data_IF_095567208445
#
_entry.id   IF_095567208445
#
_cell.length_a   1.000
_cell.length_b   1.000
_cell.length_c   1.000
_cell.angle_alpha   90.00
_cell.angle_beta   90.00
_cell.angle_gamma   90.00
#
_symmetry.space_group_name_H-M   'P 1'
#
loop_
_entity.id
_entity.type
_entity.pdbx_description
1 polymer ?
#
# COMPACT_ATOMS: atom_id res chain seq x y z
N UNK A 1 16.96 -18.51 -0.72
CA UNK A 1 16.14 -19.17 0.21
C UNK A 1 14.56 -19.11 -0.50
N UNK A 2 14.11 -20.54 -0.44
CA UNK A 2 12.31 -20.18 -1.04
C UNK A 2 11.58 -19.85 0.37
N UNK A 3 10.16 -19.66 -0.96
CA UNK A 3 9.17 -18.78 -0.09
C UNK A 3 8.97 -19.95 1.30
N UNK A 4 9.28 -20.64 1.32
CA UNK A 4 8.73 -21.90 2.89
C UNK A 4 10.50 -22.28 3.25
N UNK A 5 10.84 -21.64 4.13
CA UNK A 5 12.35 -21.75 4.65
C UNK A 5 12.14 -22.89 5.55
N UNK A 6 10.98 -22.89 6.30
CA UNK A 6 10.87 -24.43 7.29
C UNK A 6 10.26 -25.44 6.38
N UNK A 7 9.83 -25.67 5.35
CA UNK A 7 9.45 -26.41 4.36
C UNK A 7 10.47 -27.33 3.84
N UNK A 8 11.73 -26.35 3.21
CA UNK A 8 13.18 -26.40 2.75
C UNK A 8 13.79 -27.00 4.17
N UNK A 9 13.83 -26.50 4.68
CA UNK A 9 14.92 -26.75 6.14
C UNK A 9 14.76 -28.30 6.53
N UNK A 10 13.58 -28.41 6.53
CA UNK A 10 13.08 -30.52 7.07
C UNK A 10 13.22 -31.23 5.51
N UNK A 11 12.98 -30.39 4.85
CA UNK A 11 13.61 -31.48 3.50
C UNK A 11 15.13 -31.90 3.37
N UNK A 12 15.81 -30.39 3.52
CA UNK A 12 17.15 -31.13 3.92
C UNK A 12 17.58 -31.67 5.44
N UNK A 13 16.79 -31.86 5.86
CA UNK A 13 17.07 -32.79 7.49
C UNK A 13 17.57 -34.23 7.17
N UNK A 14 17.26 -34.58 5.69
CA UNK A 14 17.06 -36.02 5.27
C UNK A 14 18.33 -36.52 5.14
N UNK A 15 18.73 -37.78 4.77
CA UNK A 15 19.94 -38.46 4.84
C UNK A 15 20.02 -39.00 2.67
N UNK A 16 20.97 -38.17 2.39
CA UNK A 16 21.44 -38.46 1.21
C UNK A 16 21.30 -40.13 0.48
N UNK A 17 20.33 -40.31 -0.61
CA UNK A 17 20.25 -41.42 -1.04
C UNK A 17 21.89 -41.92 -1.77
N UNK A 18 21.34 -42.97 -2.34
CA UNK A 18 22.57 -43.74 -3.32
C UNK A 18 22.95 -42.81 -4.22
N UNK A 19 22.13 -42.03 -4.83
CA UNK A 19 22.04 -41.01 -6.28
C UNK A 19 22.17 -39.48 -5.51
N UNK A 20 22.96 -39.28 -4.35
CA UNK A 20 22.97 -38.31 -4.07
C UNK A 20 21.49 -37.47 -3.65
N UNK A 21 20.29 -37.90 -3.53
CA UNK A 21 19.15 -37.28 -3.60
C UNK A 21 18.91 -37.11 -2.30
N UNK A 22 18.79 -36.04 -1.65
CA UNK A 22 18.37 -35.69 -0.14
C UNK A 22 16.75 -36.13 0.30
N UNK A 23 16.90 -37.55 0.85
CA UNK A 23 15.04 -37.79 1.15
C UNK A 23 14.78 -37.41 2.42
N UNK A 24 13.64 -36.74 2.73
CA UNK A 24 14.24 -35.87 4.06
C UNK A 24 13.13 -37.44 5.30
N UNK A 25 13.84 -36.84 6.11
CA UNK A 25 13.96 -38.39 7.61
C UNK A 25 12.91 -38.22 8.02
N UNK A 26 11.42 -37.77 7.13
CA UNK A 26 10.18 -37.76 7.71
C UNK A 26 9.54 -37.11 6.52
N UNK A 27 9.44 -37.97 6.00
CA UNK A 27 8.47 -37.66 4.86
C UNK A 27 6.75 -37.08 5.15
N UNK A 28 6.21 -37.99 5.97
CA UNK A 28 4.99 -37.73 6.61
C UNK A 28 4.89 -36.38 7.02
N UNK A 29 6.10 -35.91 7.63
CA UNK A 29 5.94 -34.88 8.57
C UNK A 29 6.35 -33.47 7.77
N UNK A 30 7.11 -33.68 6.96
CA UNK A 30 6.74 -32.81 5.67
C UNK A 30 5.60 -32.17 5.12
N UNK A 31 4.74 -33.29 4.82
CA UNK A 31 3.44 -33.12 3.84
C UNK A 31 2.50 -32.18 5.06
N UNK A 32 2.37 -32.58 6.38
CA UNK A 32 1.89 -32.46 7.56
C UNK A 32 1.88 -30.94 7.43
N UNK A 33 3.38 -30.62 7.71
CA UNK A 33 3.91 -28.80 7.83
C UNK A 33 3.12 -28.44 6.46
N UNK A 34 3.46 -28.89 4.90
CA UNK A 34 2.70 -28.09 3.86
C UNK A 34 1.51 -27.77 3.85
N UNK A 35 0.82 -29.15 4.08
CA UNK A 35 -0.55 -28.89 4.28
C UNK A 35 -1.13 -27.72 5.36
N UNK A 36 -0.45 -27.83 6.74
CA UNK A 36 -0.61 -26.86 7.58
C UNK A 36 -0.44 -25.21 7.09
N UNK A 37 0.44 -24.96 6.54
CA UNK A 37 1.14 -23.59 5.55
C UNK A 37 -0.25 -23.20 4.69
N UNK A 38 -0.71 -24.64 3.97
CA UNK A 38 -1.71 -24.05 2.97
C UNK A 38 -3.30 -23.86 3.39
N UNK A 39 -3.31 -24.55 5.28
CA UNK A 39 -4.30 -24.00 5.48
C UNK A 39 -4.34 -22.54 5.97
N UNK A 40 -3.42 -22.37 6.83
CA UNK A 40 -2.68 -20.85 6.93
C UNK A 40 -3.26 -20.05 6.10
N UNK A 41 -2.53 -19.90 4.74
CA UNK A 41 -2.36 -19.02 3.74
C UNK A 41 -4.66 -18.69 3.43
N UNK A 42 -4.74 -20.12 3.37
CA UNK A 42 -5.88 -20.03 2.90
C UNK A 42 -7.10 -19.07 3.98
N UNK A 43 -6.31 -19.58 5.49
CA UNK A 43 -7.23 -18.70 6.39
C UNK A 43 -6.83 -17.04 6.65
N UNK A 44 -5.19 -16.78 5.93
CA UNK A 44 -5.20 -14.92 5.75
C UNK A 44 -5.64 -14.50 4.94
N UNK A 45 -6.08 -15.12 3.85
CA UNK A 45 -6.23 -14.74 2.36
C UNK A 45 -7.84 -14.31 3.05
N UNK A 46 -8.49 -15.26 2.76
CA UNK A 46 -9.62 -14.82 4.10
C UNK A 46 -9.96 -13.74 4.58
N UNK A 47 -9.56 -13.72 5.73
CA UNK A 47 -9.23 -12.78 6.55
C UNK A 47 -8.39 -10.68 5.96
N UNK A 48 -8.04 -11.11 5.29
CA UNK A 48 -7.25 -10.29 4.45
C UNK A 48 -8.49 -9.40 3.34
N UNK A 49 -8.92 -10.33 2.79
CA UNK A 49 -9.65 -9.97 1.63
C UNK A 49 -10.66 -9.09 2.23
N UNK A 50 -11.67 -10.05 3.57
CA UNK A 50 -12.75 -8.72 4.07
C UNK A 50 -12.20 -7.96 4.82
N UNK A 51 -11.07 -7.48 5.76
CA UNK A 51 -10.58 -6.56 5.65
C UNK A 51 -10.36 -5.33 4.90
N UNK A 52 -9.99 -5.92 3.57
CA UNK A 52 -9.62 -4.55 2.32
C UNK A 52 -11.27 -4.45 1.78
N UNK A 53 -12.05 -5.45 2.00
CA UNK A 53 -13.52 -5.02 1.29
C UNK A 53 -13.99 -4.01 2.17
N UNK A 54 -14.01 -4.12 3.77
CA UNK A 54 -14.70 -3.10 4.57
C UNK A 54 -14.26 -1.51 4.43
N UNK A 55 -12.90 -1.76 4.22
CA UNK A 55 -12.16 -0.23 4.08
C UNK A 55 -12.74 0.10 2.71
N UNK A 56 -12.45 -0.39 1.48
CA UNK A 56 -13.07 0.40 0.27
C UNK A 56 -14.72 0.65 0.60
N UNK A 57 -15.59 -0.14 1.69
CA UNK A 57 -17.08 0.25 2.07
C UNK A 57 -16.55 1.70 2.53
N UNK A 58 -15.91 2.06 3.61
CA UNK A 58 -15.57 2.83 4.20
C UNK A 58 -15.76 4.27 3.63
N UNK A 59 -14.47 4.06 2.73
CA UNK A 59 -13.84 4.81 1.94
C UNK A 59 -14.83 5.04 0.65
N UNK A 60 -15.72 4.51 0.26
CA UNK A 60 -17.17 4.71 -0.96
C UNK A 60 -18.41 5.44 -0.12
N UNK A 61 -18.74 5.04 1.29
CA UNK A 61 -19.22 5.52 1.96
C UNK A 61 -19.26 6.96 2.37
N UNK A 62 -17.99 7.47 2.53
CA UNK A 62 -17.18 8.53 2.75
C UNK A 62 -17.32 8.98 1.21
N UNK A 63 -17.69 8.74 0.41
CA UNK A 63 -17.51 9.63 -1.26
C UNK A 63 -16.36 9.50 -1.50
N UNK A 64 -15.33 9.14 -1.36
CA UNK A 64 -13.87 9.04 -1.69
C UNK A 64 -13.47 7.84 -2.96
N UNK A 65 -14.10 6.95 -2.80
CA UNK A 65 -14.70 6.10 -4.09
C UNK A 65 -15.81 5.82 -4.83
N UNK A 66 -16.00 5.61 -5.75
CA UNK A 66 -17.65 5.33 -6.87
C UNK A 66 -18.14 3.96 -5.86
N UNK A 67 -19.63 4.75 -5.86
CA UNK A 67 -20.48 3.64 -5.03
C UNK A 67 -20.52 2.36 -4.99
N UNK A 68 -20.25 2.06 -6.41
CA UNK A 68 -20.40 0.56 -6.37
C UNK A 68 -19.50 -0.48 -5.28
N UNK A 69 -18.57 0.19 -4.63
CA UNK A 69 -17.83 -0.40 -3.54
C UNK A 69 -18.45 -0.37 -2.53
N UNK A 70 -19.60 0.70 -2.13
CA UNK A 70 -20.29 0.72 -1.25
C UNK A 70 -21.82 -0.45 -0.90
N UNK A 71 -22.38 -1.62 -1.90
CA UNK A 71 -23.32 -1.84 -2.11
C UNK A 71 -23.17 -3.11 -1.29
N UNK A 72 -23.84 -3.22 -0.43
CA UNK A 72 -24.11 -4.32 0.42
C UNK A 72 -25.77 -5.56 -0.25
N UNK A 73 -24.96 -6.42 -0.38
CA UNK A 73 -25.74 -7.75 -0.19
C UNK A 73 -26.56 -7.98 0.72
N UNK A 74 -27.85 -7.87 0.39
CA UNK A 74 -29.28 -8.23 1.67
C UNK A 74 -29.07 -9.03 1.84
N UNK A 75 -28.49 -10.45 1.43
CA UNK A 75 -28.80 -11.65 1.91
C UNK A 75 -27.23 -11.74 3.06
N UNK A 76 -26.32 -11.71 2.09
CA UNK A 76 -25.43 -11.97 2.90
C UNK A 76 -24.58 -10.77 3.52
N UNK A 77 -25.10 -10.07 3.80
CA UNK A 77 -25.21 -8.36 4.61
C UNK A 77 -23.24 -8.15 4.50
N UNK A 78 -22.62 -8.45 3.37
CA UNK A 78 -21.20 -8.32 2.77
C UNK A 78 -21.28 -7.61 1.28
N UNK A 79 -20.24 -7.19 0.99
CA UNK A 79 -19.98 -6.14 0.10
C UNK A 79 -19.49 -6.84 -1.10
N UNK A 80 -20.43 -8.10 -1.73
CA UNK A 80 -19.87 -8.93 -2.26
C UNK A 80 -19.27 -8.50 -3.63
N UNK A 81 -19.70 -7.64 -4.35
CA UNK A 81 -19.51 -6.61 -5.73
C UNK A 81 -17.75 -6.97 -5.25
N UNK A 82 -17.54 -6.21 -4.12
CA UNK A 82 -16.15 -5.82 -3.93
C UNK A 82 -15.31 -7.05 -3.49
N UNK A 83 -16.07 -7.98 -2.76
CA UNK A 83 -14.99 -9.39 -2.53
C UNK A 83 -14.63 -10.04 -4.33
N UNK A 84 -16.05 -10.24 -4.69
CA UNK A 84 -15.02 -10.53 -6.22
C UNK A 84 -14.35 -9.54 -7.02
N UNK A 85 -14.53 -8.52 -7.11
CA UNK A 85 -13.92 -7.83 -7.83
C UNK A 85 -12.51 -7.99 -7.21
N UNK A 86 -11.89 -8.27 -6.04
CA UNK A 86 -10.83 -8.21 -5.72
C UNK A 86 -9.77 -9.52 -5.61
N UNK A 87 -11.11 -10.26 -5.79
CA UNK A 87 -10.97 -12.00 -5.54
C UNK A 87 -10.27 -11.89 -7.16
N UNK A 88 -10.73 -11.59 -8.24
CA UNK A 88 -10.46 -11.48 -9.46
C UNK A 88 -9.12 -11.04 -9.86
N UNK A 89 -8.86 -9.52 -9.53
CA UNK A 89 -7.37 -8.73 -9.81
C UNK A 89 -6.60 -9.16 -9.10
N UNK A 90 -6.68 -9.91 -7.42
CA UNK A 90 -5.95 -10.61 -6.67
C UNK A 90 -5.24 -12.10 -7.28
N UNK A 91 -6.21 -12.74 -8.12
CA UNK A 91 -5.73 -14.04 -8.67
C UNK A 91 -4.91 -13.92 -10.17
N UNK A 92 -5.42 -12.72 -10.76
CA UNK A 92 -4.59 -12.19 -11.91
C UNK A 92 -3.41 -11.46 -11.54
N UNK A 93 -3.18 -10.56 -10.77
CA UNK A 93 -1.90 -10.54 -10.11
C UNK A 93 -0.91 -11.58 -9.78
N UNK A 94 -1.46 -12.13 -8.85
CA UNK A 94 -0.64 -13.85 -8.13
C UNK A 94 -0.27 -14.44 -9.37
N UNK A 95 -0.87 -14.20 -10.24
CA UNK A 95 -0.21 -15.41 -11.79
C UNK A 95 1.10 -14.70 -12.34
N UNK A 96 0.78 -13.09 -12.10
CA UNK A 96 2.26 -12.42 -12.83
C UNK A 96 3.30 -11.75 -12.17
N UNK A 97 3.09 -11.82 -10.83
CA UNK A 97 4.11 -10.94 -9.68
C UNK A 97 4.43 -12.00 -9.11
N UNK A 98 5.97 -12.09 -9.15
CA UNK A 98 6.81 -12.84 -8.44
C UNK A 98 6.52 -12.68 -6.94
N UNK A 99 6.48 -13.98 -5.94
CA UNK A 99 6.10 -13.46 -4.36
C UNK A 99 6.87 -13.02 -3.75
N UNK A 100 8.18 -13.07 -4.46
CA UNK A 100 9.33 -12.03 -3.46
C UNK A 100 8.89 -10.33 -3.52
N UNK A 101 8.14 -10.09 -4.50
CA UNK A 101 8.04 -8.62 -4.93
C UNK A 101 6.81 -7.79 -4.29
N UNK A 102 5.49 -9.42 -4.09
CA UNK A 102 4.64 -9.45 -3.27
C UNK A 102 4.88 -9.05 -1.88
N UNK A 103 6.22 -9.73 -2.17
CA UNK A 103 6.23 -9.40 -0.12
C UNK A 103 6.99 -8.21 0.26
N UNK A 104 7.53 -7.60 -0.72
CA UNK A 104 8.30 -6.69 -0.38
C UNK A 104 7.62 -5.86 -0.45
N UNK A 105 6.62 -5.59 -1.59
CA UNK A 105 5.21 -4.21 -1.26
C UNK A 105 4.86 -4.78 -0.34
N UNK A 106 3.92 -5.58 0.14
CA UNK A 106 3.65 -5.92 1.43
C UNK A 106 4.46 -5.03 2.85
N UNK A 107 5.56 -5.38 2.97
CA UNK A 107 6.04 -4.64 4.20
C UNK A 107 6.39 -3.55 3.87
N UNK A 108 6.91 -3.40 2.63
CA UNK A 108 7.16 -1.64 2.39
C UNK A 108 5.20 -0.73 2.86
N UNK A 109 4.15 -1.11 2.36
CA UNK A 109 2.86 -0.93 2.55
C UNK A 109 2.44 -0.81 4.11
N UNK A 110 3.16 -1.85 4.87
CA UNK A 110 2.19 -1.99 6.05
C UNK A 110 3.08 -1.00 6.90
N UNK A 111 4.95 -0.97 6.78
CA UNK A 111 5.20 0.15 7.56
C UNK A 111 5.00 1.09 7.59
N UNK A 112 4.63 1.73 5.95
CA UNK A 112 4.48 3.35 5.51
C UNK A 112 2.69 3.52 6.46
N UNK A 113 1.49 2.10 6.49
CA UNK A 113 0.28 2.28 7.05
C UNK A 113 0.70 2.69 8.68
N UNK A 114 2.01 2.05 9.31
CA UNK A 114 2.11 2.34 10.58
C UNK A 114 2.40 3.84 11.08
N UNK A 115 3.23 4.06 9.97
CA UNK A 115 3.85 5.68 9.84
C UNK A 115 2.89 6.46 9.95
N UNK A 116 2.13 6.34 9.43
CA UNK A 116 0.45 7.29 9.20
C UNK A 116 -0.17 7.05 10.27
N UNK A 117 -0.40 5.90 11.06
CA UNK A 117 -1.09 5.69 11.96
C UNK A 117 -0.73 6.44 13.46
N UNK A 118 0.90 6.53 13.43
CA UNK A 118 1.41 7.46 14.20
C UNK A 118 1.42 8.45 14.25
N UNK A 119 1.36 9.20 13.31
CA UNK A 119 1.29 10.36 12.62
C UNK A 119 -0.32 10.78 12.94
N UNK A 120 -1.02 10.17 12.59
CA UNK A 120 -2.55 10.31 12.68
C UNK A 120 -3.01 10.58 14.13
N UNK A 121 -2.40 9.89 15.13
CA UNK A 121 -2.17 10.08 16.35
C UNK A 121 -1.54 10.90 16.73
N UNK A 122 -0.85 11.97 16.49
CA UNK A 122 -0.45 13.13 16.75
C UNK A 122 -1.16 14.06 16.65
N UNK A 123 -1.54 14.35 15.12
CA UNK A 123 -2.53 14.92 14.87
C UNK A 123 -3.98 15.24 15.41
N UNK A 124 -4.74 13.97 15.44
CA UNK A 124 -6.07 14.24 16.41
C UNK A 124 -5.81 14.47 17.53
N UNK A 125 -5.01 14.21 18.72
CA UNK A 125 -4.38 14.61 19.68
C UNK A 125 -4.20 16.32 19.98
N UNK A 126 -3.68 16.85 18.94
CA UNK A 126 -4.07 18.50 18.74
C UNK A 126 -5.23 18.88 17.86
N UNK A 127 -5.65 18.33 17.48
CA UNK A 127 -6.97 18.93 16.37
C UNK A 127 -8.51 18.37 17.23
N UNK A 128 -8.36 17.24 18.09
CA UNK A 128 -9.46 17.01 18.80
C UNK A 128 -8.98 16.41 20.10
N UNK A 129 -8.94 17.72 21.04
CA UNK A 129 -8.24 16.75 22.37
C UNK A 129 -9.90 15.96 23.31
N UNK A 130 -10.63 16.94 23.05
CA UNK A 130 -11.94 16.34 24.04
C UNK A 130 -12.94 15.14 23.35
N UNK A 131 -12.42 14.72 22.23
CA UNK A 131 -12.82 13.11 21.58
C UNK A 131 -12.79 12.40 22.61
N UNK A 132 -14.20 11.24 22.82
CA UNK A 132 -14.47 10.27 24.25
C UNK A 132 -13.21 9.18 23.22
N UNK A 133 -12.54 8.35 24.17
CA UNK A 133 -11.41 7.50 23.80
C UNK A 133 -11.13 6.70 24.33
N UNK A 134 -12.00 5.08 24.14
CA UNK A 134 -11.84 3.89 24.30
C UNK A 134 -10.44 3.49 25.35
N UNK A 135 -9.24 4.18 24.13
CA UNK A 135 -8.70 3.59 24.61
C UNK A 135 -7.24 5.11 24.40
N UNK A 136 -6.60 5.36 25.31
CA UNK A 136 -5.48 6.62 25.53
C UNK A 136 -3.77 5.60 25.32
N UNK A 137 -3.37 6.12 24.38
CA UNK A 137 -1.89 5.77 23.98
C UNK A 137 -0.99 6.26 25.26
N UNK A 138 -0.18 5.56 25.79
CA UNK A 138 0.06 6.12 26.84
C UNK A 138 1.97 6.47 26.22
N UNK A 139 2.21 7.59 26.94
CA UNK A 139 3.32 8.21 26.70
C UNK A 139 3.35 8.97 25.32
N UNK A 140 2.24 9.84 24.95
CA UNK A 140 2.22 10.79 24.17
C UNK A 140 2.91 12.03 24.32
N UNK A 141 4.19 12.57 23.43
CA UNK A 141 4.55 11.91 22.21
C UNK A 141 5.03 11.12 21.58
N UNK A 142 6.23 10.90 22.65
CA UNK A 142 7.19 10.05 22.74
C UNK A 142 6.83 8.37 22.23
N UNK A 143 5.73 7.76 22.25
CA UNK A 143 5.47 6.40 21.89
C UNK A 143 5.21 6.93 19.94
N UNK A 144 4.35 7.65 19.77
CA UNK A 144 4.18 7.67 18.39
C UNK A 144 5.22 7.98 17.91
N UNK A 145 6.36 8.29 18.31
CA UNK A 145 7.46 9.66 17.27
C UNK A 145 8.21 8.28 17.28
N UNK A 146 8.72 7.65 18.19
CA UNK A 146 8.84 6.24 18.28
C UNK A 146 9.21 5.02 17.43
N UNK A 147 7.40 5.10 17.27
CA UNK A 147 6.66 4.27 16.16
C UNK A 147 7.12 4.69 14.57
N UNK A 148 7.22 5.90 14.72
CA UNK A 148 7.36 6.52 13.20
C UNK A 148 9.07 6.61 12.59
N UNK A 149 9.83 6.74 13.91
CA UNK A 149 11.53 6.33 13.33
C UNK A 149 11.67 4.95 13.30
N UNK A 150 11.15 4.18 14.33
CA UNK A 150 11.82 2.67 13.81
C UNK A 150 11.33 1.99 12.40
N UNK A 151 9.79 2.87 12.13
CA UNK A 151 9.21 2.11 10.82
C UNK A 151 10.06 2.74 9.84
N UNK A 152 10.48 3.73 9.75
CA UNK A 152 11.30 4.65 9.00
C UNK A 152 12.64 4.38 8.73
N UNK A 153 13.31 3.61 10.04
CA UNK A 153 14.47 3.10 10.22
C UNK A 153 14.58 1.82 9.49
N UNK A 154 13.24 1.06 9.65
CA UNK A 154 12.95 -0.51 9.07
C UNK A 154 12.56 0.29 7.33
N UNK A 155 12.58 0.87 7.12
CA UNK A 155 11.73 1.07 5.31
C UNK A 155 13.71 1.35 4.80
N UNK A 156 14.45 1.85 5.32
CA UNK A 156 15.28 2.36 4.63
C UNK A 156 16.49 1.15 4.47
N UNK A 157 16.16 0.40 5.21
CA UNK A 157 16.87 -1.59 4.72
C UNK A 157 16.01 -1.78 3.46
N UNK A 158 15.07 -1.92 3.05
CA UNK A 158 14.34 -2.02 1.88
C UNK A 158 14.99 -1.69 0.28
N UNK A 159 15.00 -2.71 -0.87
CA UNK A 159 15.45 -2.49 -1.82
C UNK A 159 15.25 -1.07 -2.32
N UNK A 160 15.95 -0.28 -3.32
CA UNK A 160 15.64 0.50 -3.94
C UNK A 160 14.23 0.14 -4.92
N UNK A 161 13.88 -0.46 -5.82
CA UNK A 161 12.83 -0.86 -6.53
C UNK A 161 11.78 -0.82 -5.54
N UNK A 162 11.84 -1.27 -4.25
CA UNK A 162 10.94 -1.19 -3.50
C UNK A 162 10.10 0.11 -3.56
N UNK A 163 10.89 0.84 -3.00
CA UNK A 163 10.77 2.20 -3.11
C UNK A 163 9.90 2.80 -4.15
N UNK A 164 10.63 2.77 -5.85
CA UNK A 164 10.36 2.81 -6.40
C UNK A 164 8.39 2.68 -6.91
N UNK A 165 8.21 1.17 -6.54
CA UNK A 165 6.86 0.80 -6.61
C UNK A 165 6.03 1.64 -5.50
N UNK A 166 6.18 2.12 -4.22
CA UNK A 166 5.92 2.88 -3.18
C UNK A 166 4.90 3.81 -3.65
N UNK A 167 6.09 4.71 -4.29
CA UNK A 167 5.94 6.05 -4.94
C UNK A 167 5.12 5.87 -5.93
N UNK A 168 5.23 5.09 -7.09
CA UNK A 168 4.30 4.37 -7.87
C UNK A 168 2.54 4.54 -7.65
N UNK A 169 2.43 3.40 -6.47
CA UNK A 169 1.15 3.34 -6.15
C UNK A 169 0.77 4.54 -5.15
N UNK A 170 1.55 5.24 -4.47
CA UNK A 170 1.07 6.58 -4.20
C UNK A 170 0.62 7.55 -5.30
N UNK A 171 1.09 7.50 -6.17
CA UNK A 171 1.03 8.54 -7.25
C UNK A 171 -0.77 7.86 -7.91
N UNK A 172 -0.61 6.65 -8.38
CA UNK A 172 -1.99 6.33 -8.45
C UNK A 172 -3.63 6.17 -7.40
N UNK A 173 -3.02 6.14 -6.03
CA UNK A 173 -3.74 6.41 -5.31
C UNK A 173 -4.40 7.85 -4.63
N UNK A 174 -3.49 8.72 -4.93
CA UNK A 174 -3.36 10.30 -5.24
C UNK A 174 -4.18 10.62 -6.30
N UNK A 175 -4.17 10.43 -7.39
CA UNK A 175 -4.53 10.79 -8.90
C UNK A 175 -6.25 10.16 -8.57
N UNK A 176 -6.57 8.71 -8.36
CA UNK A 176 -8.29 8.08 -8.12
C UNK A 176 -8.24 9.33 -7.32
N UNK A 177 -7.97 10.16 -5.89
CA UNK A 177 -8.37 10.91 -4.89
C UNK A 177 -8.56 11.89 -5.74
N UNK A 178 -7.66 13.10 -6.32
CA UNK A 178 -7.81 13.90 -6.91
C UNK A 178 -8.93 14.10 -8.07
N UNK A 179 -8.77 12.95 -9.17
CA UNK A 179 -9.94 12.58 -10.04
C UNK A 179 -11.80 12.57 -9.68
N UNK A 180 -11.46 12.13 -8.37
CA UNK A 180 -13.21 11.47 -8.06
C UNK A 180 -13.28 12.24 -6.64
N UNK A 181 -12.47 11.22 -5.43
CA UNK A 181 -12.69 11.77 -4.27
C UNK A 181 -12.86 13.33 -4.18
N UNK A 182 -12.10 14.29 -4.48
CA UNK A 182 -12.52 15.57 -4.00
C UNK A 182 -13.78 16.08 -4.34
N UNK A 183 -14.29 15.44 -5.70
CA UNK A 183 -15.96 16.14 -5.96
C UNK A 183 -16.66 15.28 -5.10
N UNK A 184 -16.55 14.17 -4.48
CA UNK A 184 -17.73 13.58 -4.01
C UNK A 184 -17.73 13.18 -2.67
N UNK A 185 -16.42 13.51 -1.76
CA UNK A 185 -16.22 13.25 -0.64
C UNK A 185 -17.70 14.12 0.25
N UNK A 186 -17.98 13.75 0.88
CA UNK A 186 -19.34 13.92 1.80
C UNK A 186 -18.30 14.69 2.99
N UNK A 187 -17.34 14.78 3.40
CA UNK A 187 -17.00 15.36 4.49
C UNK A 187 -16.82 16.73 5.04
N UNK A 188 -17.90 17.15 5.62
CA UNK A 188 -17.88 18.49 5.52
C UNK A 188 -16.71 19.91 5.54
N UNK A 189 -16.10 19.78 4.35
CA UNK A 189 -15.15 20.69 3.91
C UNK A 189 -15.29 21.74 3.42
N UNK A 190 -16.35 22.91 3.97
CA UNK A 190 -17.23 24.13 3.56
C UNK A 190 -16.33 25.07 3.10
N UNK A 191 -15.03 24.89 3.46
CA UNK A 191 -13.92 26.42 3.31
C UNK A 191 -12.80 25.47 3.04
N UNK A 192 -12.59 24.64 3.48
CA UNK A 192 -11.27 23.98 3.21
C UNK A 192 -10.51 23.64 1.77
N UNK A 193 -11.70 23.11 0.00
CA UNK A 193 -11.13 23.07 -0.39
C UNK A 193 -9.78 23.61 -1.30
N UNK A 194 -10.25 25.00 -1.08
CA UNK A 194 -8.81 25.31 -2.04
C UNK A 194 -7.76 24.86 -1.05
N UNK A 195 -7.01 24.71 0.16
CA UNK A 195 -6.41 24.79 0.88
C UNK A 195 -6.09 23.44 0.45
N UNK A 196 -6.92 22.09 0.56
CA UNK A 196 -6.76 20.88 0.14
C UNK A 196 -6.68 20.75 -1.60
N UNK A 197 -6.74 21.27 -2.44
CA UNK A 197 -6.11 21.24 -3.55
C UNK A 197 -4.77 21.86 -3.60
N UNK A 198 -4.75 22.87 -3.26
CA UNK A 198 -3.43 23.29 -3.39
C UNK A 198 -2.33 22.10 -2.39
N UNK A 199 -2.48 21.76 -1.24
CA UNK A 199 -1.66 20.58 -0.84
C UNK A 199 -1.45 19.00 -1.71
N UNK A 200 -3.03 18.93 -2.65
CA UNK A 200 -2.70 17.87 -2.84
C UNK A 200 -1.69 17.83 -4.63
N UNK A 201 -1.89 18.99 -4.87
CA UNK A 201 -1.26 19.02 -6.07
C UNK A 201 0.59 19.12 -5.71
N UNK A 202 0.50 19.94 -4.22
CA UNK A 202 2.22 19.83 -3.93
C UNK A 202 2.64 18.57 -3.64
N UNK A 203 1.95 17.83 -3.08
CA UNK A 203 2.24 16.23 -2.86
C UNK A 203 2.33 15.70 -3.88
N UNK A 204 1.16 15.47 -5.23
CA UNK A 204 1.69 14.86 -5.95
C UNK A 204 2.82 15.07 -6.94
N UNK A 205 3.13 16.41 -6.75
CA UNK A 205 4.12 17.28 -7.39
C UNK A 205 5.37 16.88 -6.63
N UNK A 206 5.68 17.03 -5.20
CA UNK A 206 7.02 16.06 -4.60
C UNK A 206 6.94 14.06 -5.19
N UNK A 207 5.92 14.06 -5.09
CA UNK A 207 5.89 12.43 -5.27
C UNK A 207 6.43 11.95 -6.73
N UNK A 208 6.38 13.03 -7.60
CA UNK A 208 7.13 12.78 -9.23
C UNK A 208 8.08 12.98 -9.17
N UNK A 209 8.67 14.32 -7.99
CA UNK A 209 9.70 14.25 -8.30
C UNK A 209 10.72 13.31 -7.62
N UNK A 210 10.04 12.69 -6.28
CA UNK A 210 10.82 11.75 -5.24
C UNK A 210 11.00 9.99 -6.27
N UNK A 211 9.92 10.33 -7.29
CA UNK A 211 9.74 8.95 -8.29
C UNK A 211 10.86 9.16 -9.53
N UNK A 212 11.35 10.45 -9.81
CA UNK A 212 12.56 10.53 -10.41
C UNK A 212 14.14 10.38 -9.54
N UNK A 213 14.41 10.97 -8.25
CA UNK A 213 14.95 10.81 -7.54
C UNK A 213 15.27 9.00 -7.22
N UNK A 214 14.46 8.67 -7.11
CA UNK A 214 14.58 7.33 -6.42
C UNK A 214 14.76 6.48 -7.51
N UNK A 215 14.51 6.61 -8.99
CA UNK A 215 14.53 5.98 -10.29
C UNK A 215 16.35 6.47 -10.49
N UNK A 216 16.89 7.44 -10.38
CA UNK A 216 17.82 7.82 -10.44
C UNK A 216 19.68 7.22 -9.65
N UNK A 217 18.67 7.10 -8.53
CA UNK A 217 19.40 6.94 -7.16
C UNK A 217 19.51 4.99 -7.29
N UNK A 218 18.42 4.37 -7.90
CA UNK A 218 18.33 3.49 -8.37
C UNK A 218 19.35 3.05 -9.58
N UNK A 219 19.54 3.59 -10.49
CA UNK A 219 20.58 3.46 -11.88
C UNK A 219 22.04 3.39 -10.96
N UNK A 220 22.05 4.81 -10.20
CA UNK A 220 23.55 4.69 -9.68
C UNK A 220 23.93 3.23 -8.75
N UNK A 221 22.64 3.28 -8.00
CA UNK A 221 23.34 1.77 -7.31
C UNK A 221 23.52 -0.06 -8.00
N UNK A 222 22.77 -0.01 -8.83
CA UNK A 222 22.54 -1.43 -9.76
C UNK A 222 22.82 -1.44 -10.64
N UNK A 223 23.41 -0.16 -11.69
CA UNK A 223 23.65 -0.24 -13.02
C UNK A 223 23.02 0.17 -14.04
N UNK A 224 23.77 0.46 -15.35
CA UNK A 224 22.93 0.62 -16.64
C UNK A 224 22.44 -0.59 -17.28
N UNK A 225 22.37 -1.94 -16.87
CA UNK A 225 22.06 -3.11 -17.11
C UNK A 225 20.83 -3.74 -16.47
N UNK A 226 20.56 -3.20 -15.24
CA UNK A 226 19.50 -3.91 -14.49
C UNK A 226 18.20 -3.01 -14.81
N UNK A 227 17.37 -3.83 -15.29
CA UNK A 227 16.05 -3.56 -15.17
C UNK A 227 15.45 -2.05 -15.96
N UNK A 228 16.26 -1.72 -17.36
CA UNK A 228 15.96 -0.47 -18.07
C UNK A 228 14.47 -0.10 -18.32
N UNK A 229 13.27 -1.46 -18.19
CA UNK A 229 11.86 -1.54 -17.98
C UNK A 229 11.51 -0.61 -16.85
N UNK A 230 11.54 -0.77 -15.70
CA UNK A 230 11.35 -0.29 -14.51
C UNK A 230 11.64 1.11 -14.65
N UNK A 231 12.85 1.80 -14.67
CA UNK A 231 13.49 2.89 -14.83
C UNK A 231 12.05 3.53 -15.87
N UNK A 232 12.36 3.36 -17.20
CA UNK A 232 11.71 3.75 -18.10
C UNK A 232 9.90 4.20 -17.44
N UNK A 233 9.38 3.05 -16.91
CA UNK A 233 8.20 3.48 -16.39
C UNK A 233 8.15 4.54 -15.74
N UNK A 234 8.86 4.58 -14.72
CA UNK A 234 9.31 5.33 -13.60
C UNK A 234 9.26 6.62 -14.20
N UNK A 235 10.33 7.01 -14.98
CA UNK A 235 10.27 8.25 -15.85
C UNK A 235 8.89 8.81 -16.63
N UNK A 236 8.32 7.96 -17.44
CA UNK A 236 7.16 7.82 -18.34
C UNK A 236 6.03 8.49 -17.34
N UNK A 237 5.94 7.68 -16.18
CA UNK A 237 4.88 8.03 -15.28
C UNK A 237 4.94 9.15 -14.59
N UNK A 238 6.76 9.53 -14.38
CA UNK A 238 6.60 10.53 -13.74
C UNK A 238 6.58 12.35 -14.68
N UNK A 239 6.93 12.14 -15.26
CA UNK A 239 6.76 13.05 -16.41
C UNK A 239 5.27 13.13 -16.48
N UNK A 240 4.32 11.89 -16.95
CA UNK A 240 2.84 12.27 -17.00
C UNK A 240 2.13 13.05 -16.02
N UNK A 241 3.02 12.25 -14.88
CA UNK A 241 1.96 13.14 -13.26
C UNK A 241 2.49 14.40 -13.44
N UNK A 242 3.74 14.54 -13.45
CA UNK A 242 4.03 16.01 -13.27
C UNK A 242 3.16 17.21 -14.30
N UNK A 243 3.53 17.13 -15.58
CA UNK A 243 2.26 17.07 -16.81
C UNK A 243 0.66 17.38 -15.88
N UNK A 244 0.22 16.51 -15.56
CA UNK A 244 -1.43 16.15 -15.31
C UNK A 244 -1.04 17.11 -13.91
N UNK A 245 -0.48 17.28 -12.82
CA UNK A 245 -0.15 18.32 -12.02
C UNK A 245 0.05 19.38 -11.93
N UNK A 246 0.72 19.81 -13.08
CA UNK A 246 0.78 21.19 -13.76
C UNK A 246 -0.16 21.83 -14.18
N UNK A 247 -1.17 20.99 -15.36
CA UNK A 247 -1.83 21.40 -16.24
C UNK A 247 -3.22 21.66 -15.02
N UNK A 248 -3.37 20.78 -14.09
CA UNK A 248 -4.68 20.88 -13.13
C UNK A 248 -4.00 22.67 -12.23
N UNK A 249 -2.77 22.50 -11.85
CA UNK A 249 -2.61 24.22 -11.37
C UNK A 249 -2.96 25.27 -12.34
N UNK A 250 -2.59 24.88 -13.74
CA UNK A 250 -2.55 26.06 -14.88
C UNK A 250 -3.97 26.27 -15.04
N UNK A 251 -5.00 25.04 -15.10
CA UNK A 251 -6.63 25.10 -15.81
C UNK A 251 -7.69 26.06 -14.39
N UNK A 252 -7.03 25.91 -12.97
CA UNK A 252 -7.44 26.22 -11.68
C UNK A 252 -6.58 27.81 -11.25
N UNK A 253 -6.39 28.18 -11.93
CA UNK A 253 -5.56 30.00 -11.45
C UNK A 253 -6.86 30.37 -11.74
N UNK A 254 -6.92 30.75 -10.09
CA UNK A 254 -8.14 32.21 -9.81
C UNK A 254 -9.77 32.17 -10.25
N UNK A 255 -10.58 31.46 -9.57
CA UNK A 255 -11.49 32.48 -9.21
C UNK A 255 -11.25 32.98 -8.11
N UNK A 256 -9.96 34.24 -8.30
CA UNK A 256 -10.04 35.31 -7.65
C UNK A 256 -11.01 36.37 -8.31
N UNK A 257 -11.61 36.80 -7.51
CA UNK A 257 -12.94 37.74 -7.67
C UNK A 257 -14.24 37.32 -8.00
N UNK A 258 -14.83 36.53 -6.71
CA UNK A 258 -16.66 37.01 -6.54
C UNK A 258 -16.88 36.77 -5.20
N UNK A 259 -16.19 37.88 -4.26
CA UNK A 259 -16.69 38.26 -3.24
C UNK A 259 -17.12 39.45 -3.48
N UNK A 260 -18.43 40.15 -3.95
CA UNK A 260 -18.93 41.21 -3.64
C UNK A 260 -20.54 41.25 -2.98
#
# INVERSE_FOLDING_TARGET
MGIAPVAVAIEKMGHPDAAGVIQPAYPWLNKAIILAILFGYCSVIMVTLLGQSRVFLSMSRDGLLPPFFSKINQRFRTPVHSNCLFMVLVSLLAGFIPAQVAGEMTSIGTLLAFTLVCAAILIVRKTMPDVPRAFKTPFVPFVPIMGILTCLCMMSFLPADTWIRLVLWMLIGLDVYASYGIRHSKLEYGQKHRKGDIVLNLTGLILSILSVITGLWHQQTVGWDADKTLLTISFVFAFTHCAFYMWRIWKHPHNRTKVS
#
